data_IF_742278286272
#
_entry.id   IF_742278286272
#
_cell.length_a   1.000
_cell.length_b   1.000
_cell.length_c   1.000
_cell.angle_alpha   90.00
_cell.angle_beta   90.00
_cell.angle_gamma   90.00
#
_symmetry.space_group_name_H-M   'P 1'
#
loop_
_entity.id
_entity.type
_entity.pdbx_description
1 polymer ?
#
# COMPACT_ATOMS: atom_id res chain seq x y z
N UNK A 1 -17.29 21.91 27.48
CA UNK A 1 -17.07 20.90 26.54
C UNK A 1 -17.23 19.57 27.13
N UNK A 2 -18.14 18.88 26.19
CA UNK A 2 -19.04 17.29 26.71
C UNK A 2 -17.68 16.41 25.74
N UNK A 3 -16.73 15.46 26.61
CA UNK A 3 -15.91 14.52 26.21
C UNK A 3 -16.95 13.13 26.15
N UNK A 4 -17.28 12.95 25.19
CA UNK A 4 -18.23 12.26 24.54
C UNK A 4 -17.27 10.74 24.70
N UNK A 5 -17.25 10.26 25.69
CA UNK A 5 -16.35 8.45 25.67
C UNK A 5 -16.84 7.69 24.86
N UNK A 6 -15.85 6.90 24.49
CA UNK A 6 -15.89 6.09 23.67
C UNK A 6 -17.03 5.08 23.79
N UNK A 7 -17.58 4.06 23.21
CA UNK A 7 -18.65 2.77 23.78
C UNK A 7 -17.81 1.90 23.90
N UNK A 8 -16.75 1.81 23.95
CA UNK A 8 -16.25 0.76 24.98
C UNK A 8 -15.25 0.92 26.09
N UNK A 9 -15.52 2.69 26.18
CA UNK A 9 -15.13 3.00 27.25
C UNK A 9 -16.32 3.04 29.00
N UNK A 10 -17.73 2.72 27.61
CA UNK A 10 -18.83 3.09 28.56
C UNK A 10 -19.20 1.71 28.59
N UNK A 11 -18.68 0.77 28.16
CA UNK A 11 -18.99 -0.79 27.83
C UNK A 11 -18.32 -1.47 28.73
N UNK A 12 -17.04 -0.60 29.23
CA UNK A 12 -15.82 -1.88 29.97
C UNK A 12 -16.24 -3.04 31.17
N UNK A 13 -15.89 -3.52 31.20
CA UNK A 13 -15.99 -4.75 32.50
C UNK A 13 -17.75 -5.59 32.40
N UNK A 14 -18.46 -5.17 31.09
CA UNK A 14 -19.85 -5.87 30.31
C UNK A 14 -19.52 -7.13 29.68
N UNK A 15 -20.46 -7.76 29.86
CA UNK A 15 -20.31 -8.48 28.25
C UNK A 15 -21.34 -7.54 27.29
N UNK A 16 -20.60 -7.99 26.28
CA UNK A 16 -20.61 -7.45 24.57
C UNK A 16 -22.36 -8.15 24.21
N UNK A 17 -23.61 -7.46 24.31
CA UNK A 17 -24.69 -7.97 23.30
C UNK A 17 -24.61 -8.57 22.49
N UNK A 18 -23.44 -9.17 22.13
CA UNK A 18 -23.75 -9.95 20.60
C UNK A 18 -23.91 -11.41 21.20
N UNK A 19 -24.61 -12.21 20.02
CA UNK A 19 -24.69 -13.47 20.28
C UNK A 19 -23.00 -14.58 20.47
N UNK A 20 -22.92 -15.77 21.46
CA UNK A 20 -22.01 -15.95 21.81
C UNK A 20 -20.80 -16.54 20.41
N UNK A 21 -20.23 -14.87 20.33
CA UNK A 21 -18.99 -15.12 19.79
C UNK A 21 -18.47 -16.54 19.29
N UNK A 22 -18.22 -16.83 18.04
CA UNK A 22 -17.56 -18.64 17.60
C UNK A 22 -16.56 -18.00 17.72
N UNK A 23 -15.68 -18.20 18.50
CA UNK A 23 -13.99 -17.79 18.51
C UNK A 23 -12.96 -18.94 19.53
N UNK A 24 -12.23 -19.17 19.14
CA UNK A 24 -10.80 -20.54 19.55
C UNK A 24 -10.96 -19.92 20.86
N UNK A 25 -11.36 -19.05 21.26
CA UNK A 25 -11.17 -18.68 23.47
C UNK A 25 -12.28 -18.34 23.49
N UNK A 26 -12.67 -18.51 24.69
CA UNK A 26 -13.66 -18.08 25.65
C UNK A 26 -14.13 -16.13 25.20
N UNK A 27 -14.98 -15.63 24.59
CA UNK A 27 -14.70 -14.14 24.79
C UNK A 27 -14.92 -14.10 26.12
N UNK A 28 -14.56 -12.46 26.77
CA UNK A 28 -14.75 -12.23 28.73
C UNK A 28 -16.07 -10.83 27.57
N UNK A 29 -15.37 -9.87 28.94
CA UNK A 29 -15.97 -8.85 28.57
C UNK A 29 -15.33 -7.95 28.07
N UNK A 30 -15.88 -6.78 27.76
CA UNK A 30 -15.51 -5.57 26.63
C UNK A 30 -14.62 -4.88 27.79
N UNK A 31 -13.02 -4.94 26.81
CA UNK A 31 -11.75 -4.22 27.50
C UNK A 31 -12.45 -2.47 27.10
N UNK A 32 -12.35 -1.62 28.10
CA UNK A 32 -12.02 -0.60 27.87
C UNK A 32 -11.17 -0.03 27.07
N UNK A 33 -11.47 1.37 26.24
CA UNK A 33 -10.12 1.53 25.78
C UNK A 33 -8.96 2.18 26.62
N UNK A 34 -7.61 2.17 26.40
CA UNK A 34 -6.55 2.80 26.76
C UNK A 34 -6.75 4.32 26.77
N UNK A 35 -6.96 4.38 25.34
CA UNK A 35 -6.91 5.53 24.76
C UNK A 35 -7.86 6.82 25.10
N UNK A 36 -7.70 7.69 25.04
CA UNK A 36 -7.98 8.85 25.30
C UNK A 36 -8.82 9.35 23.87
N UNK A 37 -9.65 9.99 23.60
CA UNK A 37 -10.34 10.62 22.16
C UNK A 37 -11.22 12.30 22.72
N UNK A 38 -10.64 12.75 21.83
CA UNK A 38 -10.81 14.04 21.91
C UNK A 38 -11.67 14.66 20.39
N UNK A 39 -12.50 16.02 20.32
CA UNK A 39 -12.96 16.11 19.48
C UNK A 39 -12.27 16.86 18.51
N UNK A 40 -12.08 17.06 17.13
CA UNK A 40 -10.97 17.56 16.65
C UNK A 40 -12.21 18.43 15.39
N UNK A 41 -11.25 20.00 15.05
CA UNK A 41 -11.73 20.21 13.74
C UNK A 41 -13.22 21.00 14.23
N UNK A 42 -13.64 21.68 12.63
CA UNK A 42 -15.44 22.25 13.24
C UNK A 42 -16.33 21.05 12.74
N UNK A 43 -15.71 20.10 11.96
CA UNK A 43 -16.57 18.48 12.21
C UNK A 43 -16.84 18.04 13.72
N UNK A 44 -15.84 18.56 14.34
CA UNK A 44 -16.05 17.55 15.33
C UNK A 44 -15.84 15.97 15.48
N UNK A 45 -14.91 15.79 14.76
CA UNK A 45 -14.13 14.51 14.67
C UNK A 45 -13.64 13.87 15.63
N UNK A 46 -14.67 12.61 16.37
CA UNK A 46 -13.46 12.20 17.50
C UNK A 46 -12.05 11.48 17.19
N UNK A 47 -11.06 11.86 17.46
CA UNK A 47 -9.68 10.90 17.28
C UNK A 47 -8.60 10.53 18.60
N UNK A 48 -8.23 9.53 18.47
CA UNK A 48 -7.52 9.28 19.81
C UNK A 48 -6.37 9.76 19.69
N UNK A 49 -5.82 9.96 21.23
CA UNK A 49 -4.41 11.00 21.26
C UNK A 49 -2.90 10.33 20.95
N UNK A 50 -3.53 9.62 20.20
CA UNK A 50 -2.16 8.23 19.50
C UNK A 50 -1.92 9.03 18.36
N UNK A 51 -2.69 10.02 17.85
CA UNK A 51 -2.75 10.29 16.16
C UNK A 51 -2.74 11.87 16.34
N UNK A 52 -2.02 12.54 17.22
CA UNK A 52 -2.28 13.73 17.61
C UNK A 52 -1.34 14.96 15.85
N UNK A 53 -1.07 14.05 15.23
CA UNK A 53 -0.49 14.83 14.09
C UNK A 53 -1.69 14.62 12.95
N UNK A 54 -2.32 13.46 13.01
CA UNK A 54 -3.63 13.30 11.85
C UNK A 54 -4.98 14.55 12.51
N UNK A 55 -5.00 14.69 13.96
CA UNK A 55 -5.99 15.23 14.62
C UNK A 55 -5.87 16.52 14.10
N UNK A 56 -4.81 17.54 13.29
CA UNK A 56 -4.53 18.28 13.21
C UNK A 56 -5.79 18.83 11.50
N UNK A 57 -5.56 17.95 10.80
CA UNK A 57 -5.91 17.60 9.70
C UNK A 57 -7.71 17.35 9.50
N UNK A 58 -8.33 16.92 11.35
CA UNK A 58 -9.99 16.19 11.05
C UNK A 58 -10.50 17.05 9.87
N UNK A 59 -10.47 18.36 10.10
CA UNK A 59 -11.73 18.65 8.72
C UNK A 59 -11.65 18.03 7.27
N UNK A 60 -10.46 17.92 6.79
CA UNK A 60 -9.61 16.86 5.88
C UNK A 60 -10.28 15.59 5.36
N UNK A 61 -10.58 15.02 6.53
CA UNK A 61 -10.93 13.51 6.58
C UNK A 61 -11.79 13.47 6.32
N UNK A 62 -11.70 12.43 5.13
CA UNK A 62 -13.35 11.53 5.18
C UNK A 62 -13.32 10.06 5.78
N UNK A 63 -14.72 9.94 6.72
CA UNK A 63 -14.54 9.03 7.71
C UNK A 63 -15.87 8.32 7.24
N UNK A 64 -15.27 6.73 6.49
CA UNK A 64 -16.09 5.98 6.63
C UNK A 64 -16.80 5.18 8.24
N UNK A 65 -17.84 4.90 8.42
CA UNK A 65 -18.51 4.66 9.67
C UNK A 65 -19.14 3.23 9.23
N UNK A 66 -19.26 2.71 7.81
CA UNK A 66 -20.20 2.18 7.32
C UNK A 66 -19.62 0.42 7.41
N UNK A 67 -18.37 1.00 7.53
CA UNK A 67 -17.23 -0.86 7.84
C UNK A 67 -17.84 -1.84 9.18
N UNK A 68 -18.20 -2.69 8.83
CA UNK A 68 -18.62 -3.65 9.58
C UNK A 68 -17.80 -5.22 8.86
N UNK A 69 -17.28 -5.83 10.24
CA UNK A 69 -16.35 -7.47 10.14
C UNK A 69 -17.44 -8.30 11.06
N UNK A 70 -17.41 -9.54 10.19
CA UNK A 70 -18.41 -10.40 10.51
C UNK A 70 -17.57 -11.67 12.17
N UNK A 71 -16.33 -11.53 11.32
CA UNK A 71 -15.80 -12.78 12.38
C UNK A 71 -14.44 -11.95 12.80
N UNK A 72 -14.20 -12.44 14.21
CA UNK A 72 -13.07 -12.02 15.14
C UNK A 72 -12.24 -12.68 14.97
N UNK A 73 -11.35 -12.41 13.72
CA UNK A 73 -10.30 -13.02 13.63
C UNK A 73 -9.25 -12.08 12.50
N UNK A 74 -7.96 -12.01 13.20
CA UNK A 74 -6.77 -10.77 12.58
C UNK A 74 -6.39 -11.00 11.51
N UNK A 75 -5.93 -12.41 11.31
CA UNK A 75 -5.59 -12.47 9.33
C UNK A 75 -6.88 -12.20 8.86
N UNK A 76 -8.27 -12.69 8.98
CA UNK A 76 -9.07 -11.89 8.34
C UNK A 76 -9.64 -10.48 7.98
N UNK A 77 -9.60 -9.85 8.97
CA UNK A 77 -9.99 -8.66 9.22
C UNK A 77 -9.07 -7.72 8.63
N UNK A 78 -7.70 -8.61 8.20
CA UNK A 78 -6.44 -7.30 8.13
C UNK A 78 -6.48 -7.86 6.32
N UNK A 79 -7.19 -8.59 6.30
CA UNK A 79 -7.71 -9.13 4.12
C UNK A 79 -8.95 -7.96 4.03
N UNK A 80 -9.93 -8.25 5.18
CA UNK A 80 -11.08 -6.87 4.64
C UNK A 80 -10.37 -5.49 5.00
N UNK A 81 -9.60 -5.16 5.58
CA UNK A 81 -9.51 -3.86 5.87
C UNK A 81 -8.53 -2.94 4.43
N UNK A 82 -7.81 -4.20 3.78
CA UNK A 82 -7.13 -3.73 2.86
C UNK A 82 -7.76 -4.03 1.34
N UNK A 83 -9.04 -4.75 1.04
CA UNK A 83 -9.46 -5.34 0.13
C UNK A 83 -10.98 -5.44 0.27
N UNK A 84 -11.80 -5.21 1.12
CA UNK A 84 -13.28 -4.99 1.62
C UNK A 84 -13.50 -6.44 1.74
N UNK A 85 -12.95 -7.77 1.52
CA UNK A 85 -13.28 -8.74 1.58
C UNK A 85 -12.41 -9.90 2.84
N UNK A 86 -13.16 -10.64 3.23
CA UNK A 86 -12.57 -11.58 4.12
C UNK A 86 -12.33 -13.22 3.66
N UNK A 87 -13.21 -13.53 2.96
CA UNK A 87 -12.68 -14.91 2.22
C UNK A 87 -12.33 -14.91 1.20
N UNK A 88 -12.52 -14.05 0.30
CA UNK A 88 -11.57 -13.73 -1.49
C UNK A 88 -10.48 -12.69 -1.31
N UNK A 89 -9.42 -12.90 -1.87
CA UNK A 89 -8.68 -11.86 -2.57
C UNK A 89 -9.49 -11.14 -3.29
N UNK A 90 -9.29 -10.05 -3.41
CA UNK A 90 -9.69 -8.72 -4.07
C UNK A 90 -8.72 -7.69 -4.28
N UNK A 91 -8.85 -6.82 -5.56
CA UNK A 91 -7.90 -5.77 -5.34
C UNK A 91 -7.85 -5.14 -4.21
N UNK A 92 -6.72 -4.90 -3.34
CA UNK A 92 -6.53 -3.85 -1.97
C UNK A 92 -7.04 -2.64 -2.93
N UNK A 93 -7.13 -1.44 -1.73
CA UNK A 93 -6.97 -0.72 -1.84
C UNK A 93 -5.56 0.71 -2.61
N UNK A 94 -4.80 -0.35 -2.13
CA UNK A 94 -3.44 -0.08 -2.91
C UNK A 94 -3.53 -0.11 -4.73
N UNK A 95 -4.02 -1.30 -4.63
CA UNK A 95 -4.30 -1.84 -6.01
C UNK A 95 -5.06 -0.81 -6.82
N UNK A 96 -6.67 -0.52 -6.31
CA UNK A 96 -7.45 0.45 -6.60
C UNK A 96 -6.97 1.88 -7.22
N UNK A 97 -6.38 2.52 -6.05
CA UNK A 97 -5.98 3.59 -5.84
C UNK A 97 -4.88 3.69 -7.24
N UNK A 98 -3.99 2.88 -7.27
CA UNK A 98 -2.58 2.66 -8.29
C UNK A 98 -3.58 2.62 -9.70
N UNK A 99 -4.52 1.39 -9.89
CA UNK A 99 -5.65 1.68 -10.91
C UNK A 99 -6.30 3.04 -11.42
N UNK A 100 -6.63 3.37 -10.78
CA UNK A 100 -7.77 4.29 -11.05
C UNK A 100 -7.22 5.64 -11.09
N UNK A 101 -6.31 5.97 -10.03
CA UNK A 101 -5.57 7.32 -10.46
C UNK A 101 -4.44 7.13 -11.04
N UNK A 102 -3.80 6.08 -11.56
CA UNK A 102 -2.08 6.02 -12.24
C UNK A 102 -1.04 6.26 -10.63
N UNK A 103 -0.18 6.71 -11.18
CA UNK A 103 0.94 6.84 -10.73
C UNK A 103 1.71 7.86 -11.81
N UNK A 104 2.42 9.28 -10.41
CA UNK A 104 3.13 10.42 -10.83
C UNK A 104 4.57 9.56 -11.37
N UNK A 105 4.96 8.86 -10.66
CA UNK A 105 6.20 7.98 -11.43
C UNK A 105 6.34 6.81 -12.43
N UNK A 106 6.57 6.83 -13.68
CA UNK A 106 6.86 6.10 -14.51
C UNK A 106 7.76 5.25 -14.24
N UNK A 107 8.95 4.82 -13.69
CA UNK A 107 10.40 4.33 -13.31
C UNK A 107 10.05 3.70 -11.85
N UNK A 108 9.28 4.14 -11.18
CA UNK A 108 8.61 2.96 -9.89
C UNK A 108 7.60 2.31 -9.91
N UNK A 109 7.51 1.58 -8.86
CA UNK A 109 6.77 0.77 -8.71
C UNK A 109 5.23 1.69 -8.11
N UNK A 110 3.90 1.56 -8.65
CA UNK A 110 3.11 3.03 -8.07
C UNK A 110 2.58 2.24 -6.87
N UNK A 111 2.67 1.26 -6.38
CA UNK A 111 2.25 0.69 -5.42
C UNK A 111 3.16 0.14 -4.18
N UNK A 112 3.36 0.42 -3.38
CA UNK A 112 4.68 0.02 -2.42
C UNK A 112 3.83 -0.73 -0.88
N UNK A 113 3.74 -2.01 -0.43
CA UNK A 113 3.65 -2.55 0.44
C UNK A 113 4.87 -2.82 1.73
N UNK A 114 4.96 -1.85 2.41
CA UNK A 114 5.97 -1.87 3.53
C UNK A 114 5.90 -2.64 4.55
N UNK A 115 6.88 -3.82 4.94
CA UNK A 115 6.68 -4.57 5.76
C UNK A 115 8.14 -5.22 6.69
N UNK A 116 8.11 -4.27 7.58
CA UNK A 116 9.56 -4.16 8.14
C UNK A 116 9.80 -5.34 9.34
N UNK A 117 10.74 -6.43 9.16
CA UNK A 117 10.65 -8.00 9.75
C UNK A 117 9.50 -8.68 9.10
N UNK A 118 9.40 -8.97 7.93
CA UNK A 118 8.67 -9.61 7.34
C UNK A 118 7.46 -9.84 6.89
N UNK A 119 7.06 -10.69 6.29
CA UNK A 119 5.10 -10.53 5.73
C UNK A 119 4.73 -10.95 7.09
N UNK A 120 3.32 -9.93 7.16
CA UNK A 120 2.08 -10.13 8.08
C UNK A 120 1.29 -11.27 8.15
N UNK A 121 0.67 -11.46 9.08
CA UNK A 121 -0.23 -12.81 8.71
C UNK A 121 -0.95 -12.39 7.26
N UNK A 122 -1.67 -13.14 6.97
CA UNK A 122 -1.91 -13.70 5.51
C UNK A 122 -1.16 -13.11 4.29
N UNK A 123 0.24 -12.35 4.67
CA UNK A 123 1.15 -12.35 3.42
C UNK A 123 0.92 -11.78 2.49
N UNK A 124 0.67 -11.55 1.10
CA UNK A 124 0.86 -11.16 0.14
C UNK A 124 -1.28 -11.01 -0.23
N UNK A 125 -1.53 -11.74 0.12
CA UNK A 125 -2.86 -11.61 0.31
C UNK A 125 -4.04 -10.27 0.56
N UNK A 126 -3.08 -9.57 1.24
CA UNK A 126 -3.29 -8.14 1.74
C UNK A 126 -3.28 -6.91 0.71
N UNK A 127 -2.28 -7.34 -0.29
CA UNK A 127 -2.00 -6.57 -1.08
C UNK A 127 -2.30 -6.36 -2.27
N UNK A 128 -2.81 -7.94 -2.93
CA UNK A 128 -2.93 -8.26 -4.56
C UNK A 128 -3.91 -7.37 -5.28
N UNK A 129 -3.15 -7.39 -6.89
CA UNK A 129 -4.00 -6.78 -7.88
C UNK A 129 -5.53 -7.36 -7.91
N UNK A 130 -5.56 -8.93 -7.21
CA UNK A 130 -6.08 -9.57 -7.91
C UNK A 130 -7.02 -10.11 -9.78
N UNK A 131 -8.11 -9.34 -9.84
CA UNK A 131 -8.10 -9.64 -10.83
C UNK A 131 -7.89 -7.75 -11.54
N UNK A 132 -7.41 -7.29 -11.63
CA UNK A 132 -6.46 -5.90 -11.84
C UNK A 132 -5.22 -6.28 -12.66
N UNK A 133 -4.79 -5.76 -13.75
CA UNK A 133 -3.44 -5.89 -14.38
C UNK A 133 -2.82 -6.17 -13.51
N UNK A 134 -1.63 -7.47 -13.56
CA UNK A 134 -0.38 -7.46 -12.01
C UNK A 134 -0.01 -6.33 -12.49
N UNK A 135 0.36 -4.69 -12.94
CA UNK A 135 1.35 -3.61 -13.50
C UNK A 135 0.98 -3.28 -11.81
N UNK A 136 -0.23 -3.32 -11.07
CA UNK A 136 -0.99 -3.31 -9.94
C UNK A 136 -0.87 -3.68 -8.39
N UNK A 137 -0.15 -4.97 -8.95
CA UNK A 137 0.38 -5.69 -7.98
C UNK A 137 1.40 -5.18 -7.21
N UNK A 138 0.80 -4.64 -5.53
CA UNK A 138 1.81 -3.98 -4.33
C UNK A 138 3.54 -4.71 -4.52
N UNK A 139 4.34 -3.95 -4.74
CA UNK A 139 5.65 -4.10 -5.01
C UNK A 139 5.62 -4.52 -2.76
N UNK A 140 6.62 -5.65 -2.91
CA UNK A 140 7.08 -5.71 -1.55
C UNK A 140 8.25 -5.11 -1.08
N UNK A 141 8.20 -4.33 0.06
CA UNK A 141 9.88 -3.84 0.36
C UNK A 141 9.74 -4.17 2.09
N UNK A 142 11.14 -4.54 1.83
CA UNK A 142 11.05 -4.88 3.59
C UNK A 142 12.15 -4.01 4.26
N UNK A 143 12.06 -3.16 5.02
CA UNK A 143 12.11 -1.59 5.10
C UNK A 143 13.67 -2.17 6.54
N UNK A 144 13.61 -3.45 7.12
CA UNK A 144 14.37 -3.87 8.03
C UNK A 144 15.88 -3.56 7.67
N UNK A 145 16.16 -4.29 6.07
CA UNK A 145 17.46 -3.68 5.38
C UNK A 145 17.64 -2.42 4.79
N UNK A 146 19.09 -1.84 4.82
CA UNK A 146 18.96 -0.58 4.39
C UNK A 146 19.67 -0.12 3.78
N UNK A 147 20.33 -1.40 2.70
CA UNK A 147 20.67 -1.07 1.40
C UNK A 147 19.61 -1.23 0.11
N UNK A 148 19.10 -0.17 -0.85
CA UNK A 148 18.42 -0.23 -1.46
C UNK A 148 18.71 -1.99 -2.73
N UNK A 149 19.91 -2.03 -2.66
CA UNK A 149 20.46 -3.55 -3.32
C UNK A 149 19.75 -4.60 -2.95
N UNK A 150 19.53 -4.61 -1.19
CA UNK A 150 18.90 -5.71 -0.66
C UNK A 150 17.42 -5.71 -0.41
N UNK A 151 16.78 -4.17 -1.23
CA UNK A 151 14.85 -4.88 -1.32
C UNK A 151 14.48 -5.03 -3.10
N UNK A 152 15.54 -4.45 -3.86
CA UNK A 152 15.18 -4.77 -4.89
C UNK A 152 16.34 -5.71 -5.94
N UNK A 153 15.91 -6.69 -6.01
CA UNK A 153 17.21 -7.87 -6.88
C UNK A 153 17.07 -7.18 -8.02
N UNK A 154 18.68 -7.65 -8.26
CA UNK A 154 18.66 -7.29 -9.97
C UNK A 154 18.68 -6.04 -10.46
N UNK A 155 18.87 -5.02 -9.62
CA UNK A 155 19.20 -3.55 -9.83
C UNK A 155 20.25 -2.69 -10.82
N UNK A 156 21.01 -4.05 -10.77
CA UNK A 156 22.70 -3.41 -11.80
C UNK A 156 22.44 -5.00 -12.58
N UNK A 157 22.59 -5.62 -13.72
CA UNK A 157 23.52 -6.17 -14.28
C UNK A 157 25.28 -5.87 -14.80
N UNK A 158 25.39 -7.13 -14.33
CA UNK A 158 26.48 -7.74 -14.10
C UNK A 158 27.59 -8.21 -15.16
N UNK A 159 26.22 -8.85 -16.14
CA UNK A 159 27.26 -8.97 -17.04
C UNK A 159 27.06 -8.46 -18.30
N UNK A 160 26.31 -7.61 -18.10
CA UNK A 160 26.05 -6.80 -19.75
C UNK A 160 26.04 -5.46 -19.56
N UNK A 161 27.00 -4.73 -20.44
CA UNK A 161 26.78 -3.37 -20.07
C UNK A 161 25.42 -2.82 -20.75
N UNK A 162 25.01 -1.48 -20.58
CA UNK A 162 23.94 -0.70 -20.32
C UNK A 162 23.65 -0.74 -22.06
N UNK A 163 24.25 -0.73 -23.09
CA UNK A 163 23.77 -0.25 -24.14
C UNK A 163 23.67 -1.84 -25.39
N UNK A 164 24.31 -2.93 -24.42
CA UNK A 164 23.93 -4.48 -24.82
C UNK A 164 22.90 -4.77 -24.46
N UNK A 165 22.58 -4.36 -22.97
CA UNK A 165 21.18 -4.66 -22.09
C UNK A 165 19.56 -3.84 -22.85
N UNK A 166 20.65 -2.62 -23.56
CA UNK A 166 19.10 -2.19 -24.15
C UNK A 166 18.85 -2.68 -25.62
N UNK A 167 20.11 -3.06 -26.09
CA UNK A 167 19.49 -3.77 -27.53
C UNK A 167 19.12 -5.21 -27.00
N UNK A 168 19.33 -5.85 -26.07
CA UNK A 168 18.44 -7.04 -26.00
C UNK A 168 17.05 -6.90 -25.46
N UNK A 169 17.10 -5.73 -24.59
CA UNK A 169 15.43 -5.19 -24.12
C UNK A 169 14.35 -4.98 -25.20
N UNK A 170 15.26 -4.19 -26.24
CA UNK A 170 14.49 -3.83 -27.18
C UNK A 170 14.28 -5.03 -28.48
N UNK A 171 15.01 -5.97 -28.62
CA UNK A 171 14.57 -7.46 -29.25
C UNK A 171 13.52 -8.32 -28.18
N UNK A 172 13.23 -8.31 -26.91
CA UNK A 172 12.77 -9.17 -26.28
C UNK A 172 11.33 -8.23 -26.45
N UNK A 173 11.04 -6.81 -26.38
CA UNK A 173 9.88 -5.76 -26.59
C UNK A 173 9.25 -6.36 -27.69
N UNK A 174 10.36 -6.38 -28.83
CA UNK A 174 9.58 -6.40 -30.20
C UNK A 174 8.89 -8.27 -30.39
N UNK A 175 9.41 -9.17 -29.84
CA UNK A 175 9.17 -10.58 -29.56
C UNK A 175 7.68 -9.80 -28.80
N UNK A 176 7.53 -10.23 -27.73
CA UNK A 176 6.56 -9.56 -26.93
C UNK A 176 5.31 -8.77 -27.36
N UNK A 177 5.42 -7.89 -28.27
CA UNK A 177 4.59 -7.10 -29.13
C UNK A 177 3.98 -8.02 -30.05
N UNK A 178 4.64 -8.89 -30.84
CA UNK A 178 4.17 -10.06 -31.93
C UNK A 178 3.46 -11.19 -30.93
N UNK A 179 3.95 -11.53 -29.82
CA UNK A 179 3.21 -12.58 -29.34
C UNK A 179 1.81 -11.94 -28.90
N UNK A 180 1.56 -10.76 -28.03
CA UNK A 180 0.35 -10.35 -27.54
C UNK A 180 -0.40 -9.78 -28.91
N UNK A 181 0.04 -9.41 -30.13
CA UNK A 181 -0.54 -9.79 -31.52
C UNK A 181 -1.67 -10.20 -31.73
N UNK A 182 -1.09 -12.08 -31.49
CA UNK A 182 -1.40 -13.20 -31.74
C UNK A 182 -2.55 -13.84 -30.67
N UNK A 183 -2.67 -12.94 -29.56
CA UNK A 183 -2.86 -13.31 -28.63
C UNK A 183 -4.13 -12.03 -27.71
N UNK A 184 -5.04 -11.32 -28.54
CA UNK A 184 -5.38 -10.05 -27.64
C UNK A 184 -6.02 -10.73 -26.33
N UNK A 185 -6.02 -10.26 -25.54
CA UNK A 185 -6.98 -10.04 -24.33
C UNK A 185 -6.80 -10.88 -23.06
N UNK A 186 -5.51 -11.85 -23.61
CA UNK A 186 -4.75 -12.74 -22.62
C UNK A 186 -4.09 -11.82 -21.45
N UNK A 187 -4.46 -11.12 -20.65
CA UNK A 187 -4.16 -10.50 -19.24
C UNK A 187 -2.64 -10.76 -18.45
N UNK A 188 -2.50 -11.98 -18.34
CA UNK A 188 -1.22 -12.78 -17.84
C UNK A 188 -0.22 -11.77 -18.46
N UNK A 189 -0.32 -12.87 -20.13
CA UNK A 189 0.72 -12.15 -20.46
C UNK A 189 1.41 -10.68 -20.53
N UNK A 190 -0.10 -9.62 -21.07
CA UNK A 190 0.22 -8.62 -20.56
C UNK A 190 0.68 -8.01 -19.39
N UNK A 191 0.32 -8.42 -18.14
CA UNK A 191 0.95 -8.27 -17.15
C UNK A 191 2.51 -8.58 -16.96
N UNK A 192 2.56 -9.70 -17.22
CA UNK A 192 4.19 -10.48 -17.72
C UNK A 192 5.03 -8.97 -18.41
N UNK A 193 4.74 -8.80 -19.17
CA UNK A 193 5.31 -7.72 -20.43
C UNK A 193 5.86 -6.71 -19.31
N UNK A 194 4.14 -5.81 -18.59
CA UNK A 194 4.47 -4.48 -18.01
C UNK A 194 5.59 -4.56 -16.90
N UNK A 195 5.39 -5.40 -16.41
CA UNK A 195 6.33 -6.07 -14.77
C UNK A 195 7.92 -6.15 -15.33
N UNK A 196 7.86 -6.31 -16.60
CA UNK A 196 9.44 -6.72 -17.37
C UNK A 196 10.15 -5.41 -17.29
N UNK A 197 9.31 -4.85 -18.34
CA UNK A 197 9.69 -3.19 -18.81
C UNK A 197 9.81 -2.25 -17.46
N UNK A 198 8.73 -2.52 -16.53
CA UNK A 198 9.13 -1.90 -15.05
C UNK A 198 10.10 -1.60 -14.43
N UNK A 199 10.66 -3.48 -14.32
CA UNK A 199 12.00 -3.74 -13.47
C UNK A 199 13.21 -3.01 -14.60
N UNK A 200 12.93 -3.27 -15.97
CA UNK A 200 13.78 -2.39 -16.70
C UNK A 200 14.25 -1.03 -16.59
N UNK A 201 13.06 -0.24 -16.47
CA UNK A 201 13.30 1.11 -16.19
C UNK A 201 13.87 1.40 -14.86
N UNK A 202 13.20 0.72 -13.58
CA UNK A 202 13.90 0.94 -12.42
C UNK A 202 15.25 0.45 -12.35
N UNK A 203 16.03 -0.08 -13.07
CA UNK A 203 17.17 -0.64 -13.25
C UNK A 203 17.80 0.82 -13.99
N UNK A 204 17.45 1.60 -14.68
CA UNK A 204 18.05 2.65 -15.06
C UNK A 204 18.13 3.74 -14.15
N UNK A 205 16.90 3.99 -13.42
CA UNK A 205 16.75 5.15 -12.31
C UNK A 205 17.24 4.72 -11.38
N UNK A 206 17.40 3.54 -10.58
CA UNK A 206 17.87 3.89 -9.63
C UNK A 206 19.31 3.46 -9.59
N UNK A 207 20.41 3.52 -10.95
CA UNK A 207 21.36 3.46 -11.54
C UNK A 207 21.68 5.12 -11.37
N UNK A 208 20.85 6.47 -11.59
CA UNK A 208 20.59 7.49 -11.91
C UNK A 208 20.81 7.95 -10.15
N UNK A 209 19.84 7.60 -9.74
CA UNK A 209 19.83 7.72 -8.37
C UNK A 209 20.88 7.38 -7.37
N UNK A 210 21.74 7.05 -7.33
CA UNK A 210 23.07 6.56 -6.61
C UNK A 210 23.94 7.86 -6.32
N UNK A 211 23.84 7.96 -4.56
CA UNK A 211 24.49 8.92 -4.31
C UNK A 211 26.18 9.04 -4.19
N UNK A 212 26.62 8.37 -5.59
CA UNK A 212 28.12 8.89 -6.25
C UNK A 212 27.82 9.49 -7.51
N UNK A 213 26.44 10.43 -7.97
CA UNK A 213 26.02 11.27 -8.99
C UNK A 213 26.16 12.57 -7.88
N UNK A 214 27.59 13.29 -8.02
CA UNK A 214 27.62 14.62 -7.83
C UNK A 214 26.79 15.61 -7.96
N UNK A 215 26.27 16.15 -7.18
CA UNK A 215 24.99 17.27 -7.25
C UNK A 215 25.82 17.96 -8.32
N UNK A 216 25.25 18.33 -9.51
CA UNK A 216 25.10 19.74 -10.29
C UNK A 216 24.07 20.06 -10.32
N UNK A 217 23.56 20.73 -9.72
CA UNK A 217 22.47 21.68 -10.11
C UNK A 217 21.79 21.82 -8.00
N UNK A 218 22.13 23.21 -7.85
CA UNK A 218 21.26 23.44 -6.72
C UNK A 218 19.34 23.33 -6.97
N UNK A 219 18.83 22.60 -5.97
CA UNK A 219 17.34 22.68 -6.54
C UNK A 219 16.81 23.54 -5.72
N UNK A 220 16.77 25.05 -6.55
CA UNK A 220 15.89 25.99 -5.82
C UNK A 220 14.23 25.73 -5.94
N UNK A 221 14.30 25.63 -4.77
CA UNK A 221 12.38 25.72 -5.06
C UNK A 221 11.56 27.27 -5.45
N UNK A 222 11.37 27.02 -6.53
CA UNK A 222 10.20 28.44 -6.64
C UNK A 222 9.59 29.01 -5.53
N UNK A 223 9.60 29.42 -4.46
CA UNK A 223 8.39 30.26 -3.57
C UNK A 223 7.42 31.26 -4.56
N UNK A 224 6.55 30.29 -4.91
CA UNK A 224 5.01 31.03 -4.99
C UNK A 224 4.39 31.39 -3.93
N UNK A 225 4.97 32.46 -3.53
CA UNK A 225 3.61 33.45 -2.11
C UNK A 225 2.36 32.99 -3.19
N UNK A 226 1.46 32.45 -2.59
CA UNK A 226 -0.09 32.82 -3.14
C UNK A 226 -0.09 33.66 -1.27
N UNK A 227 -0.39 34.33 -1.41
CA UNK A 227 -1.79 35.29 -0.62
C UNK A 227 -3.13 34.84 -0.32
N UNK A 228 -3.65 34.41 0.70
CA UNK A 228 -4.89 34.02 1.41
C UNK A 228 -5.70 32.87 0.88
#
# INVERSE_FOLDING_TARGET
>A
MSRRRSRTRRRGGQELPYEKLLTERRTGVALPSPFEFKQHGQSGIPISDLFTHLSRCADKLAVIRSMHAELPSHAMSLMLMNSGDQRLVRPSLGSWLNWGMGSENRNLPGFVALCPGGLPVGGANNWRSAFLPGVHQGTLVDTAHKDPRQFIAHLRNAHLDHDTQARQFSLLRQLNDRHLAERPGEAPIEARIQSFELAYRMQVEATNASPTATPAGTFALPTSTATW
#
